data_IF_754258158799
#
_entry.id   IF_754258158799
#
_cell.length_a   1.000
_cell.length_b   1.000
_cell.length_c   1.000
_cell.angle_alpha   90.00
_cell.angle_beta   90.00
_cell.angle_gamma   90.00
#
_symmetry.space_group_name_H-M   'P 1'
#
loop_
_entity.id
_entity.type
_entity.pdbx_description
1 polymer ?
#
# COMPACT_ATOMS: atom_id res chain seq x y z
N UNK A 1 17.48 1.08 -4.14
CA UNK A 1 18.27 -0.23 -4.64
C UNK A 1 18.08 -1.75 -4.02
N UNK A 2 17.78 -1.39 -2.43
CA UNK A 2 17.79 -3.25 -1.96
C UNK A 2 16.27 -3.35 -2.19
N UNK A 3 15.72 -2.20 -1.49
CA UNK A 3 14.07 -3.16 -2.12
C UNK A 3 13.35 -3.01 -3.18
N UNK A 4 13.91 -2.39 -4.57
CA UNK A 4 13.92 -2.50 -6.10
C UNK A 4 14.24 -3.61 -6.20
N UNK A 5 15.54 -4.40 -5.47
CA UNK A 5 16.10 -5.65 -6.05
C UNK A 5 15.19 -6.79 -5.79
N UNK A 6 14.38 -6.59 -4.59
CA UNK A 6 13.40 -7.62 -4.11
C UNK A 6 12.14 -7.71 -4.72
N UNK A 7 11.45 -6.44 -5.50
CA UNK A 7 10.48 -6.19 -5.99
C UNK A 7 10.60 -6.63 -7.54
N UNK A 8 11.82 -6.51 -8.13
CA UNK A 8 12.52 -7.13 -9.67
C UNK A 8 12.13 -8.42 -9.24
N UNK A 9 12.86 -9.12 -8.05
CA UNK A 9 12.90 -10.73 -8.43
C UNK A 9 11.28 -10.92 -8.32
N UNK A 10 10.30 -10.31 -6.97
CA UNK A 10 9.02 -10.72 -7.37
C UNK A 10 8.35 -10.61 -8.87
N UNK A 11 8.49 -9.53 -9.33
CA UNK A 11 8.41 -9.20 -11.10
C UNK A 11 8.54 -9.95 -11.64
N UNK A 12 9.43 -11.17 -11.60
CA UNK A 12 9.96 -12.45 -12.29
C UNK A 12 9.15 -13.60 -11.76
N UNK A 13 9.34 -13.74 -10.49
CA UNK A 13 9.07 -15.04 -9.82
C UNK A 13 7.77 -15.15 -9.30
N UNK A 14 6.97 -14.29 -8.91
CA UNK A 14 5.62 -13.62 -8.04
C UNK A 14 6.14 -13.90 -6.65
N UNK A 15 4.51 -14.35 -6.28
CA UNK A 15 4.63 -14.91 -4.42
C UNK A 15 4.71 -16.50 -4.68
N UNK A 16 6.39 -16.36 -4.13
CA UNK A 16 6.85 -17.64 -3.57
C UNK A 16 7.03 -16.91 -2.00
N UNK A 17 7.54 -18.44 -1.14
CA UNK A 17 8.12 -17.83 0.15
C UNK A 17 8.92 -17.13 0.42
N UNK A 18 10.43 -17.03 -0.74
CA UNK A 18 11.08 -16.25 -0.28
C UNK A 18 10.59 -14.73 -0.46
N UNK A 19 10.07 -14.23 -1.48
CA UNK A 19 9.56 -13.01 -1.82
C UNK A 19 8.67 -12.39 -0.43
N UNK A 20 7.85 -13.43 0.01
CA UNK A 20 7.14 -13.10 0.84
C UNK A 20 7.88 -13.20 1.90
N UNK A 21 8.63 -13.50 2.69
CA UNK A 21 9.77 -13.51 3.46
C UNK A 21 10.80 -12.26 3.52
N UNK A 22 10.87 -11.47 2.19
CA UNK A 22 12.09 -10.65 2.18
C UNK A 22 11.31 -8.93 2.09
N UNK A 23 9.69 -9.59 1.60
CA UNK A 23 8.90 -8.48 1.18
C UNK A 23 8.07 -7.56 2.42
N UNK A 24 7.81 -9.16 3.75
CA UNK A 24 7.49 -9.05 4.94
C UNK A 24 8.48 -8.24 6.17
N UNK A 25 9.44 -8.06 5.98
CA UNK A 25 10.10 -7.40 6.61
C UNK A 25 10.04 -6.16 6.81
N UNK A 26 9.90 -5.81 8.13
CA UNK A 26 9.29 -4.05 8.82
C UNK A 26 9.93 -3.12 8.09
N UNK A 27 10.98 -3.14 7.95
CA UNK A 27 11.79 -2.00 7.06
C UNK A 27 11.26 -1.70 5.41
N UNK A 28 10.51 -2.56 4.77
CA UNK A 28 10.16 -2.53 3.63
C UNK A 28 8.65 -1.41 4.07
N UNK A 29 7.79 -1.94 4.55
CA UNK A 29 7.13 -0.89 4.87
C UNK A 29 7.31 0.77 5.46
N UNK A 30 8.10 0.86 6.27
CA UNK A 30 8.73 1.93 6.47
C UNK A 30 9.58 2.83 5.26
N UNK A 31 10.37 1.81 4.49
CA UNK A 31 11.16 2.84 3.60
C UNK A 31 10.03 3.19 2.36
N UNK A 32 8.88 2.19 2.05
CA UNK A 32 8.25 2.33 1.22
C UNK A 32 7.64 4.04 1.44
N UNK A 33 7.11 4.07 2.60
CA UNK A 33 6.07 5.46 3.10
C UNK A 33 7.40 6.51 3.24
N UNK A 34 8.60 6.18 3.77
CA UNK A 34 9.20 7.33 4.27
C UNK A 34 9.87 8.18 2.41
N UNK A 35 10.68 7.02 1.90
CA UNK A 35 11.33 7.62 0.83
C UNK A 35 10.82 7.16 -0.58
N UNK A 36 9.45 6.81 -0.93
CA UNK A 36 8.89 6.57 -2.36
C UNK A 36 7.49 6.62 -2.10
N UNK A 37 7.38 6.67 -0.95
CA UNK A 37 5.45 6.72 -0.92
C UNK A 37 4.71 8.40 -1.59
N UNK A 38 5.55 9.51 -0.99
CA UNK A 38 5.41 10.72 -1.66
C UNK A 38 5.01 10.80 -3.38
N UNK A 39 6.11 10.41 -3.95
CA UNK A 39 6.34 10.65 -5.14
C UNK A 39 5.64 9.78 -5.97
N UNK A 40 5.70 8.47 -5.39
CA UNK A 40 4.51 7.43 -5.96
C UNK A 40 2.58 8.18 -5.65
N UNK A 41 2.40 8.28 -4.46
CA UNK A 41 1.32 8.81 -4.22
C UNK A 41 0.59 10.60 -4.97
N UNK A 42 1.81 11.17 -5.68
CA UNK A 42 1.74 12.63 -6.20
C UNK A 42 0.81 11.85 -8.41
N UNK A 43 2.08 11.12 -8.52
CA UNK A 43 1.79 10.84 -9.65
C UNK A 43 0.19 9.77 -9.64
N UNK A 44 -0.23 9.02 -8.69
CA UNK A 44 -1.86 8.54 -8.80
C UNK A 44 -2.58 9.27 -8.71
N UNK A 45 -2.59 10.72 -7.33
CA UNK A 45 -3.52 11.38 -7.48
C UNK A 45 -3.54 12.52 -8.28
N UNK A 46 -2.56 12.64 -9.50
CA UNK A 46 -2.82 13.18 -10.83
C UNK A 46 -4.18 12.65 -11.81
N UNK A 47 -4.33 11.59 -11.49
CA UNK A 47 -5.49 10.86 -12.34
C UNK A 47 -6.84 10.82 -11.27
N UNK A 48 -6.84 11.46 -10.43
CA UNK A 48 -8.28 11.67 -9.68
C UNK A 48 -8.95 12.95 -9.41
N UNK A 49 -8.67 14.02 -9.99
CA UNK A 49 -9.25 14.76 -10.69
C UNK A 49 -9.30 15.52 -9.11
N UNK A 50 -10.64 15.98 -8.72
CA UNK A 50 -11.18 16.80 -7.47
C UNK A 50 -11.51 15.68 -6.64
N UNK A 51 -11.32 14.58 -6.44
CA UNK A 51 -11.27 13.74 -5.75
C UNK A 51 -10.91 13.39 -4.26
N UNK A 52 -11.37 13.44 -2.91
CA UNK A 52 -10.70 13.70 -1.67
C UNK A 52 -10.81 12.32 -0.72
N UNK A 53 -10.12 11.88 -0.11
CA UNK A 53 -10.60 11.12 0.65
C UNK A 53 -9.50 10.91 1.47
N UNK A 54 -9.06 10.20 3.29
CA UNK A 54 -8.30 9.62 3.81
C UNK A 54 -8.28 7.82 3.48
N UNK A 55 -7.50 7.18 3.51
CA UNK A 55 -8.12 5.78 3.70
C UNK A 55 -6.50 5.05 4.44
N UNK A 56 -6.98 4.11 5.01
CA UNK A 56 -6.20 2.93 6.08
C UNK A 56 -5.88 1.70 5.55
N UNK A 57 -4.57 1.20 5.47
CA UNK A 57 -4.38 0.23 4.89
C UNK A 57 -3.54 -0.80 6.26
N UNK A 58 -4.25 -1.67 6.56
CA UNK A 58 -4.13 -2.34 7.91
C UNK A 58 -3.50 -3.80 7.82
N UNK A 59 -2.56 -3.90 8.37
CA UNK A 59 -1.90 -4.75 9.04
C UNK A 59 -1.87 -5.66 10.17
N UNK A 60 -2.22 -6.88 10.76
CA UNK A 60 -2.06 -7.13 12.04
C UNK A 60 -1.06 -6.98 13.08
N UNK A 61 -1.36 -6.33 14.08
CA UNK A 61 -0.02 -6.50 14.93
C UNK A 61 1.11 -5.34 14.58
N UNK A 62 0.79 -4.34 13.62
CA UNK A 62 2.08 -3.59 12.47
C UNK A 62 1.30 -2.07 12.53
N UNK A 63 2.18 -1.20 12.35
CA UNK A 63 1.30 0.33 12.47
C UNK A 63 0.71 0.09 11.04
N UNK A 64 -0.50 1.17 11.09
CA UNK A 64 -1.41 1.38 9.65
C UNK A 64 -0.74 2.18 8.99
N UNK A 65 -0.84 2.28 7.52
CA UNK A 65 -0.09 2.79 6.33
C UNK A 65 -1.86 3.98 6.23
N UNK A 66 -1.47 5.21 6.43
CA UNK A 66 -2.19 6.45 6.01
C UNK A 66 -2.25 7.06 5.12
N UNK A 67 -3.28 7.17 3.77
CA UNK A 67 -3.05 7.85 2.65
C UNK A 67 -4.10 8.86 2.71
N UNK A 68 -3.86 9.79 1.83
CA UNK A 68 -4.23 10.89 1.67
C UNK A 68 -4.60 11.26 0.35
N UNK A 69 -5.74 11.28 -0.32
CA UNK A 69 -5.77 11.87 -2.06
C UNK A 69 -6.50 13.39 -1.84
N UNK A 70 -6.12 14.27 -2.94
CA UNK A 70 -6.38 15.18 -3.13
C UNK A 70 -5.04 16.17 -3.41
N UNK A 71 -4.98 17.28 -3.45
CA UNK A 71 -4.49 18.36 -3.70
C UNK A 71 -3.04 18.79 -3.35
N UNK A 72 -2.91 17.83 -2.19
CA UNK A 72 -1.91 17.66 -1.36
C UNK A 72 -1.76 16.36 -0.61
N UNK A 73 -1.62 14.92 -1.85
CA UNK A 73 -1.32 13.61 -1.16
C UNK A 73 -0.73 13.26 -0.04
N UNK A 74 -0.93 12.32 1.16
CA UNK A 74 0.13 12.24 1.79
C UNK A 74 -0.15 10.76 1.88
N UNK A 75 1.24 10.30 2.71
CA UNK A 75 1.29 8.64 3.48
C UNK A 75 2.10 9.34 4.48
N UNK A 76 1.36 8.48 5.47
CA UNK A 76 2.18 8.27 6.81
C UNK A 76 2.15 7.05 7.42
N UNK A 77 3.02 6.18 8.79
CA UNK A 77 2.94 5.53 9.23
C UNK A 77 1.65 6.14 10.30
N UNK A 78 0.78 5.27 10.48
CA UNK A 78 -0.25 5.63 12.24
C UNK A 78 0.05 4.64 13.10
N UNK A 79 -0.14 4.76 14.66
CA UNK A 79 -0.29 3.99 15.19
C UNK A 79 -1.57 2.92 15.36
N UNK A 80 -1.53 1.47 15.58
CA UNK A 80 -2.98 1.07 15.17
C UNK A 80 -3.94 1.79 16.66
N UNK A 81 -4.74 2.36 16.27
CA UNK A 81 -5.66 2.76 17.17
C UNK A 81 -6.96 2.24 17.46
N UNK A 82 -7.13 1.57 18.68
CA UNK A 82 -8.62 0.69 18.74
C UNK A 82 -9.57 1.29 18.38
N UNK A 83 -10.79 1.02 17.90
CA UNK A 83 -12.22 1.04 16.93
C UNK A 83 -12.06 1.47 16.06
N UNK A 84 -10.73 2.13 15.42
CA UNK A 84 -10.64 2.43 13.89
C UNK A 84 -10.74 1.67 12.62
N UNK A 85 -11.60 1.59 12.16
CA UNK A 85 -11.87 1.43 10.92
C UNK A 85 -10.60 1.05 9.68
N UNK A 86 -10.17 0.21 9.04
CA UNK A 86 -9.30 0.01 8.39
C UNK A 86 -10.16 -0.23 6.83
N UNK A 87 -10.25 0.40 6.06
CA UNK A 87 -10.35 0.77 4.31
C UNK A 87 -10.17 -1.28 3.96
N UNK A 88 -8.74 -1.30 3.78
CA UNK A 88 -7.92 -2.58 3.86
C UNK A 88 -7.12 -3.02 4.58
N UNK A 89 -7.44 -4.68 5.19
CA UNK A 89 -6.83 -5.23 5.57
C UNK A 89 -6.24 -6.33 4.56
N UNK A 90 -4.70 -6.24 5.27
CA UNK A 90 -3.54 -7.04 4.25
C UNK A 90 -2.45 -7.77 5.34
N UNK A 91 -1.78 -8.81 4.44
CA UNK A 91 -0.27 -8.85 5.45
C UNK A 91 0.79 -8.32 4.40
N UNK A 92 1.35 -8.58 5.58
CA UNK A 92 2.67 -7.08 4.99
C UNK A 92 3.66 -7.22 3.89
N UNK A 93 3.48 -8.63 3.40
CA UNK A 93 3.85 -8.41 1.85
C UNK A 93 2.97 -7.75 0.43
N UNK A 94 1.62 -8.07 0.98
CA UNK A 94 0.68 -7.66 -0.10
C UNK A 94 0.60 -5.71 -0.12
N UNK A 95 0.61 -5.70 1.77
CA UNK A 95 0.68 -4.12 1.82
C UNK A 95 2.10 -3.53 0.87
N UNK A 96 3.23 -4.05 0.88
CA UNK A 96 3.69 -3.69 0.44
C UNK A 96 4.03 -3.71 -1.30
N UNK A 97 3.68 -4.44 -1.62
CA UNK A 97 3.26 -4.83 -3.36
C UNK A 97 2.48 -3.47 -3.63
N UNK A 98 1.46 -3.36 -3.00
CA UNK A 98 0.20 -2.28 -3.00
C UNK A 98 0.92 -1.08 -2.97
N UNK A 99 1.53 -0.73 -2.16
CA UNK A 99 2.28 0.43 -1.72
C UNK A 99 3.63 1.22 -2.92
N UNK A 100 3.93 -0.17 -3.91
CA UNK A 100 4.64 -0.19 -5.38
C UNK A 100 3.64 -0.46 -6.45
N UNK A 101 2.33 0.03 -6.13
CA UNK A 101 1.58 -0.34 -7.61
C UNK A 101 1.41 -1.63 -8.17
N UNK A 102 1.83 -3.08 -7.42
CA UNK A 102 1.56 -3.86 -7.78
C UNK A 102 0.68 -4.77 -7.04
N UNK A 103 -0.13 -5.75 -7.35
CA UNK A 103 -0.60 -6.48 -6.88
C UNK A 103 -0.31 -8.00 -6.83
N UNK A 104 -1.11 -8.69 -5.25
CA UNK A 104 -0.85 -9.75 -4.72
C UNK A 104 -1.05 -10.91 -5.80
N UNK A 105 -0.80 -11.95 -6.43
CA UNK A 105 -0.96 -13.07 -7.10
C UNK A 105 -2.49 -13.54 -6.20
N UNK A 106 -2.25 -14.09 -5.07
CA UNK A 106 -3.55 -14.38 -4.44
C UNK A 106 -4.16 -13.52 -4.10
N UNK A 107 -5.65 -12.59 -4.72
CA UNK A 107 -6.21 -11.69 -4.16
C UNK A 107 -6.94 -11.95 -3.11
N UNK A 108 -7.11 -12.99 -2.02
CA UNK A 108 -7.41 -13.33 -1.15
C UNK A 108 -6.99 -12.84 0.20
N UNK A 109 -5.92 -12.79 -0.13
CA UNK A 109 -4.88 -11.78 1.27
C UNK A 109 -5.06 -10.08 0.92
N UNK A 110 -6.13 -9.84 0.38
CA UNK A 110 -7.02 -8.54 0.60
C UNK A 110 -8.29 -8.84 1.02
N UNK A 111 -8.22 -8.03 1.87
CA UNK A 111 -9.76 -7.87 3.03
C UNK A 111 -10.36 -6.56 2.30
N UNK A 112 -11.74 -6.25 2.56
CA UNK A 112 -11.90 -4.96 2.60
C UNK A 112 -13.82 -4.66 2.62
N UNK A 113 -13.89 -3.81 3.65
CA UNK A 113 -15.37 -3.60 3.58
C UNK A 113 -15.73 -2.20 3.17
N UNK A 114 -14.63 -1.86 2.68
CA UNK A 114 -15.24 -0.38 1.83
C UNK A 114 -15.45 -0.80 0.45
N UNK A 115 -16.87 0.20 0.27
CA UNK A 115 -17.24 -0.07 -0.91
C UNK A 115 -16.32 0.07 -2.52
N UNK A 116 -17.15 -0.62 -3.84
CA UNK A 116 -16.18 -0.25 -5.05
C UNK A 116 -15.52 1.00 -5.36
N UNK A 117 -16.06 1.84 -4.90
CA UNK A 117 -15.99 3.76 -5.27
C UNK A 117 -14.27 3.99 -4.67
N UNK A 118 -14.52 3.52 -3.20
CA UNK A 118 -13.58 3.75 -2.17
C UNK A 118 -12.06 2.80 -2.31
N UNK A 119 -12.42 1.77 -2.98
CA UNK A 119 -11.60 0.63 -3.66
C UNK A 119 -10.87 0.98 -4.92
N UNK A 120 -11.82 1.78 -5.70
CA UNK A 120 -11.27 2.28 -6.67
C UNK A 120 -10.26 3.34 -6.76
N UNK A 121 -10.69 4.11 -5.66
CA UNK A 121 -9.85 5.59 -5.41
C UNK A 121 -8.97 4.86 -4.93
N UNK A 122 -8.71 4.19 -3.68
CA UNK A 122 -7.01 3.56 -3.72
C UNK A 122 -6.02 2.90 -4.42
N UNK A 123 -7.03 1.99 -5.11
CA UNK A 123 -6.49 1.32 -6.88
C UNK A 123 -5.47 2.73 -7.14
N UNK A 124 -6.02 3.57 -7.77
CA UNK A 124 -5.58 4.90 -8.66
C UNK A 124 -4.73 4.96 -7.80
N UNK A 125 -4.85 5.73 -6.51
CA UNK A 125 -3.62 6.82 -5.65
C UNK A 125 -2.60 5.48 -5.38
N UNK A 126 -2.51 4.44 -5.65
CA UNK A 126 -1.70 3.71 -5.56
C UNK A 126 -0.77 3.24 -6.81
N UNK A 127 -1.28 3.69 -7.99
CA UNK A 127 -0.70 2.82 -9.36
C UNK A 127 0.29 3.99 -9.80
N UNK A 128 1.00 4.90 -8.85
CA UNK A 128 1.92 5.84 -9.08
C UNK A 128 3.17 5.37 -9.63
N UNK A 129 3.73 4.13 -9.24
CA UNK A 129 4.48 2.87 -10.33
C UNK A 129 3.80 2.51 -11.35
#
# INVERSE_FOLDING_TARGET
MRSELILHRWDLVGDDEQASAQLAQPWMTSHSVDAVGAPLLARGAAGMGDTRFTSRLRVPDQPDVVLTAGASPTIALSSPEPDTSADLVCDAPARVLLLWGRQPADSTRLHSDAGPERLGGIRTLLSGY
#
